data_IF_314884096066
#
_entry.id   IF_314884096066
#
_cell.length_a   1.000
_cell.length_b   1.000
_cell.length_c   1.000
_cell.angle_alpha   90.00
_cell.angle_beta   90.00
_cell.angle_gamma   90.00
#
_symmetry.space_group_name_H-M   'P 1'
#
loop_
_entity.id
_entity.type
_entity.pdbx_description
1 polymer ?
#
# COMPACT_ATOMS: atom_id res chain seq x y z
N UNK A 1 25.85 -40.38 14.06
CA UNK A 1 24.61 -40.96 13.04
C UNK A 1 23.38 -39.57 13.62
N UNK A 2 23.35 -38.31 12.59
CA UNK A 2 21.98 -37.21 12.79
C UNK A 2 21.31 -37.87 12.17
N UNK A 3 20.16 -38.41 12.67
CA UNK A 3 18.48 -38.15 11.78
C UNK A 3 18.86 -36.94 10.94
N UNK A 4 18.32 -36.73 9.94
CA UNK A 4 18.06 -35.78 8.64
C UNK A 4 16.77 -35.75 8.85
N UNK A 5 16.20 -34.75 9.15
CA UNK A 5 14.55 -34.50 9.09
C UNK A 5 14.18 -34.80 7.76
N UNK A 6 12.94 -35.43 7.72
CA UNK A 6 12.49 -36.12 6.69
C UNK A 6 11.90 -35.71 5.80
N UNK A 7 12.33 -34.08 5.12
CA UNK A 7 11.99 -33.56 4.55
C UNK A 7 12.80 -33.52 3.29
N UNK A 8 11.81 -33.40 1.90
CA UNK A 8 12.75 -33.51 0.65
C UNK A 8 12.98 -32.17 0.48
N UNK A 9 15.05 -32.43 -0.43
CA UNK A 9 14.92 -31.11 -0.60
C UNK A 9 13.96 -30.40 -2.22
N UNK A 10 14.16 -28.97 -1.77
CA UNK A 10 13.48 -28.25 -3.12
C UNK A 10 14.38 -28.35 -4.13
N UNK A 11 14.86 -28.76 -4.16
CA UNK A 11 15.67 -28.83 -5.63
C UNK A 11 15.27 -30.10 -6.02
N UNK A 12 15.50 -30.94 -5.01
CA UNK A 12 14.77 -32.55 -6.06
C UNK A 12 12.87 -32.53 -5.73
N UNK A 13 12.38 -31.33 -5.45
CA UNK A 13 11.18 -31.33 -5.29
C UNK A 13 10.34 -30.75 -6.83
N UNK A 14 11.53 -29.60 -7.41
CA UNK A 14 11.60 -29.02 -8.56
C UNK A 14 11.91 -30.06 -9.49
N UNK A 15 12.74 -30.83 -9.24
CA UNK A 15 13.40 -31.61 -10.16
C UNK A 15 14.93 -31.10 -11.05
N UNK A 16 15.18 -30.27 -10.25
CA UNK A 16 16.42 -28.58 -11.16
C UNK A 16 17.40 -29.42 -10.23
N UNK A 17 19.12 -29.10 -10.83
CA UNK A 17 20.36 -28.92 -10.11
C UNK A 17 20.16 -28.09 -9.42
N UNK A 18 20.84 -27.87 -8.31
CA UNK A 18 20.77 -26.66 -7.74
C UNK A 18 21.74 -25.30 -7.76
N UNK A 19 22.57 -25.70 -9.45
CA UNK A 19 23.05 -24.57 -9.99
C UNK A 19 21.77 -23.57 -10.87
N UNK A 20 20.84 -24.67 -10.88
CA UNK A 20 19.68 -24.11 -11.70
C UNK A 20 19.74 -22.33 -11.42
N UNK A 21 19.75 -21.59 -12.79
CA UNK A 21 18.99 -20.39 -13.12
C UNK A 21 17.38 -20.21 -13.12
N UNK A 22 17.24 -18.98 -12.24
CA UNK A 22 15.57 -18.65 -11.55
C UNK A 22 14.79 -18.73 -12.72
N UNK A 23 15.70 -18.71 -13.93
CA UNK A 23 14.31 -18.95 -15.42
C UNK A 23 14.25 -20.63 -15.47
N UNK A 24 15.04 -21.35 -14.77
CA UNK A 24 15.03 -23.03 -15.01
C UNK A 24 14.09 -23.47 -13.67
N UNK A 25 14.23 -22.77 -12.58
CA UNK A 25 13.36 -22.89 -11.78
C UNK A 25 11.85 -22.83 -11.59
N UNK A 26 11.65 -21.44 -12.67
CA UNK A 26 10.55 -20.74 -12.99
C UNK A 26 10.20 -21.90 -14.44
N UNK A 27 10.80 -22.35 -15.28
CA UNK A 27 10.12 -23.44 -16.06
C UNK A 27 9.81 -24.84 -15.62
N UNK A 28 10.54 -24.96 -14.58
CA UNK A 28 10.35 -26.33 -14.00
C UNK A 28 9.21 -26.30 -13.04
N UNK A 29 8.52 -24.96 -12.21
CA UNK A 29 7.38 -24.95 -11.81
C UNK A 29 6.38 -25.21 -12.27
N UNK A 30 6.51 -24.45 -13.70
CA UNK A 30 5.16 -24.18 -14.55
C UNK A 30 4.99 -25.70 -15.21
N UNK A 31 5.82 -26.32 -15.72
CA UNK A 31 5.44 -27.84 -15.60
C UNK A 31 4.92 -28.89 -14.77
N UNK A 32 5.16 -28.13 -13.56
CA UNK A 32 4.89 -29.05 -12.01
C UNK A 32 3.80 -28.90 -11.58
N UNK A 33 3.53 -27.35 -11.93
CA UNK A 33 2.09 -26.99 -11.40
C UNK A 33 0.89 -27.85 -12.17
N UNK A 34 1.05 -26.89 -13.86
CA UNK A 34 0.58 -27.63 -14.66
C UNK A 34 0.02 -29.32 -14.68
N UNK A 35 1.33 -30.21 -13.77
CA UNK A 35 1.13 -32.03 -13.60
C UNK A 35 0.56 -31.78 -13.00
N UNK A 36 0.16 -31.10 -11.74
CA UNK A 36 -0.15 -31.54 -10.79
C UNK A 36 -1.51 -30.53 -10.43
N UNK A 37 -2.21 -29.71 -11.26
CA UNK A 37 -2.68 -28.79 -10.69
C UNK A 37 -4.51 -29.45 -10.18
N UNK A 38 -5.23 -29.14 -9.06
CA UNK A 38 -6.00 -29.87 -8.63
C UNK A 38 -7.42 -29.84 -9.72
N UNK A 39 -7.15 -28.72 -10.82
CA UNK A 39 -8.52 -29.22 -11.87
C UNK A 39 -8.29 -30.60 -12.93
N UNK A 40 -6.65 -30.65 -13.08
CA UNK A 40 -6.43 -31.39 -14.12
C UNK A 40 -5.98 -32.81 -13.15
N UNK A 41 -5.53 -32.69 -12.13
CA UNK A 41 -5.53 -34.10 -11.39
C UNK A 41 -5.81 -34.17 -9.73
N UNK A 42 -6.46 -35.07 -10.23
CA UNK A 42 -7.57 -35.44 -9.31
C UNK A 42 -6.78 -36.45 -7.64
N UNK A 43 -5.72 -36.84 -8.11
CA UNK A 43 -5.22 -38.17 -7.04
C UNK A 43 -5.15 -37.25 -5.62
N UNK A 44 -5.50 -38.11 -4.64
CA UNK A 44 -5.75 -37.70 -3.52
C UNK A 44 -3.82 -36.86 -3.13
N UNK A 45 -2.82 -37.60 -3.50
CA UNK A 45 -1.45 -36.56 -3.99
C UNK A 45 -1.05 -35.47 -4.01
N UNK A 46 -1.88 -35.34 -5.12
CA UNK A 46 -1.86 -34.50 -6.01
C UNK A 46 -1.63 -33.03 -5.10
N UNK A 47 -2.77 -33.21 -4.13
CA UNK A 47 -2.52 -31.30 -3.41
C UNK A 47 -1.76 -31.44 -2.44
N UNK A 48 -1.01 -32.54 -1.57
CA UNK A 48 0.11 -32.74 -1.07
C UNK A 48 1.61 -32.44 -2.14
N UNK A 49 1.74 -33.18 -2.85
CA UNK A 49 2.78 -32.18 -3.91
C UNK A 49 3.00 -31.25 -4.60
N UNK A 50 1.20 -30.92 -4.71
CA UNK A 50 1.36 -29.43 -5.41
C UNK A 50 1.45 -28.26 -4.09
N UNK A 51 1.53 -28.62 -2.64
CA UNK A 51 1.41 -27.61 -1.77
C UNK A 51 3.34 -27.59 -1.81
N UNK A 52 4.16 -28.82 -1.46
CA UNK A 52 5.36 -28.86 -1.60
C UNK A 52 6.41 -28.42 -2.84
N UNK A 53 5.64 -28.42 -3.70
CA UNK A 53 6.20 -27.40 -5.42
C UNK A 53 5.82 -26.19 -4.75
N UNK A 54 5.26 -25.73 -4.29
CA UNK A 54 4.73 -24.17 -4.33
C UNK A 54 5.69 -23.47 -3.66
N UNK A 55 5.86 -24.36 -2.11
CA UNK A 55 6.98 -24.03 -0.75
C UNK A 55 8.35 -23.91 -1.50
N UNK A 56 8.53 -24.99 -2.41
CA UNK A 56 10.10 -24.65 -2.89
C UNK A 56 10.39 -23.70 -3.99
N UNK A 57 8.96 -23.53 -4.81
CA UNK A 57 9.16 -21.83 -5.74
C UNK A 57 9.25 -20.97 -4.70
N UNK A 58 8.96 -20.62 -4.01
CA UNK A 58 8.55 -19.53 -3.01
C UNK A 58 10.10 -19.11 -2.73
N UNK A 59 10.76 -20.42 -1.91
CA UNK A 59 11.91 -20.21 -1.49
C UNK A 59 12.62 -19.83 -2.24
N UNK A 60 12.99 -20.81 -3.67
CA UNK A 60 13.76 -20.79 -4.62
C UNK A 60 13.84 -19.94 -5.66
N UNK A 61 12.62 -18.99 -5.88
CA UNK A 61 12.62 -17.62 -6.51
C UNK A 61 13.42 -16.37 -5.94
N UNK A 62 13.23 -16.59 -5.19
CA UNK A 62 13.99 -15.06 -4.76
C UNK A 62 15.40 -15.36 -4.20
N UNK A 63 16.15 -14.47 -4.78
CA UNK A 63 17.87 -14.79 -4.45
C UNK A 63 18.02 -14.36 -3.00
N UNK A 64 17.33 -14.06 -2.01
CA UNK A 64 17.69 -13.99 -0.96
C UNK A 64 17.31 -15.18 -0.06
N UNK A 65 15.99 -15.48 -0.06
CA UNK A 65 15.39 -17.04 0.22
C UNK A 65 16.27 -18.20 -0.01
N UNK A 66 17.19 -18.18 -1.52
CA UNK A 66 17.37 -19.35 -2.02
C UNK A 66 18.93 -19.08 -0.99
N UNK A 67 19.32 -17.71 -0.69
CA UNK A 67 20.80 -17.67 -0.54
C UNK A 67 20.45 -18.31 1.28
N UNK A 68 19.42 -18.40 1.92
CA UNK A 68 19.29 -18.56 3.46
C UNK A 68 19.47 -19.63 3.75
N UNK A 69 18.22 -20.29 2.16
CA UNK A 69 18.06 -21.83 2.40
C UNK A 69 19.41 -22.73 1.48
N UNK A 70 20.22 -21.82 1.01
CA UNK A 70 21.57 -23.01 0.65
C UNK A 70 22.64 -22.73 1.79
N UNK A 71 22.83 -21.80 2.57
CA UNK A 71 23.65 -21.74 4.00
C UNK A 71 23.01 -22.70 5.02
N UNK A 72 21.80 -22.69 5.53
CA UNK A 72 21.15 -23.28 6.45
C UNK A 72 20.62 -24.29 6.57
N UNK A 73 19.78 -24.85 5.15
CA UNK A 73 18.65 -25.99 4.97
C UNK A 73 17.67 -25.52 5.39
N UNK A 74 16.19 -26.46 5.58
CA UNK A 74 15.11 -25.99 6.17
C UNK A 74 15.28 -25.40 7.31
N UNK A 75 16.09 -25.38 8.13
CA UNK A 75 16.37 -25.29 9.74
C UNK A 75 16.82 -23.30 9.65
N UNK A 76 17.49 -23.26 8.39
CA UNK A 76 17.52 -21.70 7.97
C UNK A 76 16.13 -20.69 7.71
N UNK A 77 15.13 -21.55 7.49
CA UNK A 77 13.82 -20.96 7.34
C UNK A 77 13.06 -20.25 8.36
N UNK A 78 13.80 -21.35 9.75
CA UNK A 78 13.01 -21.33 10.76
C UNK A 78 13.23 -20.30 11.83
N UNK A 79 15.13 -20.33 11.14
CA UNK A 79 15.59 -19.34 12.15
C UNK A 79 15.12 -17.75 11.58
N UNK A 80 15.28 -17.85 10.10
CA UNK A 80 14.76 -16.27 9.92
C UNK A 80 13.50 -15.73 10.16
N UNK A 81 12.74 -16.68 11.17
CA UNK A 81 10.98 -16.20 11.99
C UNK A 81 11.21 -14.89 12.32
N UNK A 82 12.92 -15.32 13.13
CA UNK A 82 12.99 -13.82 14.26
C UNK A 82 12.75 -12.53 13.82
N UNK A 83 13.63 -12.20 11.90
CA UNK A 83 13.75 -10.82 11.81
C UNK A 83 12.48 -10.58 10.87
N UNK A 84 11.43 -10.14 11.63
CA UNK A 84 10.52 -9.36 11.43
C UNK A 84 9.49 -10.34 10.26
N UNK A 85 8.84 -10.84 11.10
CA UNK A 85 7.05 -11.34 10.59
C UNK A 85 6.05 -11.86 11.14
N UNK A 86 5.33 -11.59 11.55
CA UNK A 86 4.26 -12.15 13.23
C UNK A 86 3.51 -13.73 12.40
N UNK A 87 4.68 -14.61 12.48
CA UNK A 87 3.84 -15.92 11.76
C UNK A 87 4.10 -16.55 12.90
N UNK A 88 3.40 -16.43 13.95
CA UNK A 88 3.58 -17.95 15.33
C UNK A 88 2.22 -17.29 15.70
N UNK A 89 0.97 -17.61 15.46
CA UNK A 89 -0.12 -17.40 16.10
C UNK A 89 -1.34 -18.27 15.18
N UNK A 90 -1.17 -18.14 13.89
CA UNK A 90 -2.46 -18.38 13.20
C UNK A 90 -2.20 -19.58 12.26
N UNK A 91 -3.02 -20.62 12.63
CA UNK A 91 -3.41 -21.76 12.64
C UNK A 91 -4.28 -21.94 11.01
N UNK A 92 -4.20 -23.48 10.93
CA UNK A 92 -4.56 -24.19 9.93
C UNK A 92 -5.94 -23.07 9.63
N UNK A 93 -5.92 -23.60 8.46
CA UNK A 93 -7.69 -22.83 7.39
C UNK A 93 -8.08 -21.77 6.62
N UNK A 94 -7.61 -22.27 5.63
CA UNK A 94 -8.34 -21.03 4.08
C UNK A 94 -6.93 -20.29 3.41
N UNK A 95 -6.63 -21.35 2.14
CA UNK A 95 -5.92 -20.37 1.38
C UNK A 95 -6.38 -18.90 0.81
N UNK A 96 -7.70 -18.92 1.15
CA UNK A 96 -8.52 -17.89 0.10
C UNK A 96 -8.08 -16.57 1.05
N UNK A 97 -7.65 -16.29 2.65
CA UNK A 97 -7.34 -15.35 3.11
C UNK A 97 -6.08 -14.71 3.13
N UNK A 98 -5.45 -15.85 2.79
CA UNK A 98 -3.78 -15.59 3.02
C UNK A 98 -3.41 -15.07 1.76
N UNK A 99 -3.95 -15.10 0.41
CA UNK A 99 -3.90 -14.50 -0.57
C UNK A 99 -4.42 -12.88 -0.63
N UNK A 100 -5.51 -12.87 0.32
CA UNK A 100 -6.09 -11.54 0.33
C UNK A 100 -5.02 -10.61 0.93
N UNK A 101 -5.00 -11.40 2.36
CA UNK A 101 -3.74 -10.62 3.59
C UNK A 101 -2.61 -10.53 2.98
N UNK A 102 -2.13 -11.46 2.15
CA UNK A 102 -0.24 -11.32 1.29
C UNK A 102 -0.37 -10.17 0.08
N UNK A 103 -1.65 -10.29 -0.82
CA UNK A 103 -1.61 -9.18 -1.96
C UNK A 103 -2.59 -7.77 -1.59
N UNK A 104 -3.01 -7.90 -0.31
CA UNK A 104 -3.77 -6.67 0.14
C UNK A 104 -3.12 -6.42 1.07
N UNK A 105 -1.99 -6.76 1.59
CA UNK A 105 -1.22 -6.47 2.45
C UNK A 105 -0.03 -5.23 1.94
N UNK A 106 0.32 -5.60 0.55
CA UNK A 106 1.35 -4.97 -0.40
C UNK A 106 0.54 -3.94 -0.93
N UNK A 107 -0.89 -3.91 -1.27
CA UNK A 107 -1.44 -2.71 -0.98
C UNK A 107 -1.59 -1.86 0.17
N UNK A 108 -1.09 -2.23 1.14
CA UNK A 108 -0.85 -1.23 1.64
C UNK A 108 -0.40 0.26 1.43
N UNK A 109 -1.59 0.59 1.05
CA UNK A 109 -1.57 2.38 0.09
C UNK A 109 -0.34 3.08 0.54
N UNK A 110 0.33 3.17 -0.01
CA UNK A 110 1.38 4.38 -0.29
C UNK A 110 0.30 5.51 -0.16
N UNK A 111 0.35 5.89 0.54
CA UNK A 111 -0.15 7.22 0.39
C UNK A 111 0.08 7.97 -0.50
N UNK A 112 -0.09 7.50 -2.09
CA UNK A 112 0.07 8.59 -2.98
C UNK A 112 -0.52 9.78 -2.48
N UNK A 113 0.45 10.94 -2.27
CA UNK A 113 0.07 12.74 -1.84
C UNK A 113 -1.13 12.63 -2.40
N UNK A 114 -2.43 12.87 -2.18
CA UNK A 114 -3.48 12.82 -2.95
C UNK A 114 -3.19 14.64 -3.57
N UNK A 115 -3.28 14.38 -5.05
CA UNK A 115 -2.95 15.64 -5.53
C UNK A 115 -4.44 16.41 -5.28
N UNK A 116 -3.52 17.69 -5.07
CA UNK A 116 -5.14 18.70 -4.45
C UNK A 116 -5.66 19.11 -6.15
N UNK A 117 -6.97 19.62 -5.61
CA UNK A 117 -8.05 19.77 -7.23
C UNK A 117 -7.54 20.49 -7.87
N UNK A 118 -7.29 20.58 -9.42
CA UNK A 118 -7.49 21.60 -10.05
C UNK A 118 -8.67 22.36 -9.70
N UNK A 119 -8.31 24.19 -10.00
CA UNK A 119 -9.26 25.11 -9.84
C UNK A 119 -9.43 25.84 -11.34
N UNK A 120 -10.83 26.04 -12.16
CA UNK A 120 -10.99 26.56 -13.03
C UNK A 120 -11.75 27.61 -12.28
N UNK A 121 -10.88 28.66 -13.42
CA UNK A 121 -11.47 29.95 -13.00
C UNK A 121 -11.74 30.71 -14.34
N UNK A 122 -13.05 31.59 -14.71
CA UNK A 122 -12.79 32.68 -15.81
C UNK A 122 -12.88 33.76 -16.06
N UNK A 123 -11.57 34.32 -16.70
CA UNK A 123 -11.53 35.14 -16.13
C UNK A 123 -11.92 36.00 -18.40
N UNK A 124 -12.88 37.56 -17.58
CA UNK A 124 -13.46 37.82 -18.60
C UNK A 124 -12.51 39.27 -18.85
N UNK A 125 -12.44 39.46 -20.18
CA UNK A 125 -11.01 40.11 -20.91
C UNK A 125 -11.85 41.18 -22.16
N UNK A 126 -11.18 42.63 -22.19
CA UNK A 126 -11.95 43.55 -22.99
C UNK A 126 -10.77 42.98 -24.44
N UNK A 127 -11.76 42.92 -25.53
CA UNK A 127 -10.78 43.28 -26.85
C UNK A 127 -9.48 43.90 -26.95
N UNK A 128 -9.38 44.84 -26.39
CA UNK A 128 -8.08 45.45 -26.51
C UNK A 128 -7.10 44.53 -25.60
N UNK A 129 -7.12 44.12 -24.22
CA UNK A 129 -6.54 43.49 -23.28
C UNK A 129 -5.98 42.07 -23.95
N UNK A 130 -7.33 41.05 -25.02
CA UNK A 130 -6.84 40.26 -25.38
C UNK A 130 -5.98 40.34 -26.65
N UNK A 131 -6.32 42.18 -27.36
CA UNK A 131 -5.34 41.26 -28.53
C UNK A 131 -3.85 41.84 -28.28
N UNK A 132 -3.56 42.76 -27.02
CA UNK A 132 -2.37 43.57 -26.73
C UNK A 132 -1.57 42.74 -25.54
N UNK A 133 -2.84 41.73 -25.00
CA UNK A 133 -2.14 41.14 -23.96
C UNK A 133 -1.90 42.59 -22.66
N UNK A 134 -1.81 41.52 -21.31
CA UNK A 134 -2.22 42.38 -20.38
C UNK A 134 -1.89 41.89 -19.45
N UNK A 135 -1.82 42.04 -17.87
CA UNK A 135 -1.42 41.36 -16.92
C UNK A 135 -2.21 41.67 -15.73
N UNK A 136 -3.18 40.39 -15.15
CA UNK A 136 -4.42 41.04 -14.83
C UNK A 136 -4.51 40.18 -12.93
N UNK A 137 -4.73 41.14 -12.13
CA UNK A 137 -4.51 40.62 -10.73
C UNK A 137 -6.44 39.87 -10.42
N UNK A 138 -6.08 38.71 -9.86
CA UNK A 138 -7.31 37.25 -9.75
C UNK A 138 -7.16 36.91 -8.42
N UNK A 139 -8.39 36.69 -7.63
CA UNK A 139 -8.68 36.61 -6.37
C UNK A 139 -9.01 35.11 -6.75
N UNK A 140 -7.93 34.25 -5.99
CA UNK A 140 -8.34 32.81 -5.90
C UNK A 140 -8.39 32.26 -4.62
N UNK A 141 -9.42 32.11 -3.72
CA UNK A 141 -9.16 31.21 -3.04
C UNK A 141 -9.27 29.44 -2.86
N UNK A 142 -8.11 29.07 -2.49
CA UNK A 142 -7.58 27.84 -2.32
C UNK A 142 -7.61 27.59 -1.11
N UNK A 143 -7.54 25.97 -0.74
CA UNK A 143 -6.85 25.25 -0.06
C UNK A 143 -5.68 24.97 0.51
N UNK A 144 -4.53 26.21 1.14
CA UNK A 144 -3.35 26.06 1.79
C UNK A 144 -2.78 24.95 2.60
N UNK A 145 -1.53 24.12 3.04
CA UNK A 145 -1.20 23.77 4.35
C UNK A 145 -0.90 24.90 5.40
N UNK A 146 -1.91 24.55 6.62
CA UNK A 146 -1.68 25.38 7.64
C UNK A 146 -0.01 25.62 7.63
N UNK A 147 0.41 26.94 8.00
CA UNK A 147 1.44 27.41 8.14
C UNK A 147 1.79 26.86 9.52
N UNK A 148 1.15 26.70 10.31
CA UNK A 148 1.39 26.38 11.90
C UNK A 148 1.71 25.20 12.00
N UNK A 149 1.00 23.94 11.36
CA UNK A 149 1.14 22.76 11.84
C UNK A 149 1.57 22.40 10.36
N UNK A 150 2.25 22.46 9.44
CA UNK A 150 2.84 22.13 8.36
C UNK A 150 1.64 21.04 7.73
N UNK A 151 0.66 20.81 7.91
CA UNK A 151 -0.28 19.75 7.36
C UNK A 151 -0.43 18.78 8.39
N UNK A 152 0.11 18.72 9.34
CA UNK A 152 -0.55 17.49 10.30
C UNK A 152 -1.02 17.31 11.41
N UNK A 153 -1.96 18.92 11.66
CA UNK A 153 -2.98 19.05 12.09
C UNK A 153 -2.66 19.17 13.63
N UNK A 154 -1.54 19.10 14.19
CA UNK A 154 -1.37 19.14 15.93
C UNK A 154 -0.71 20.57 16.19
N UNK A 155 -0.67 21.08 17.16
CA UNK A 155 0.16 21.96 17.47
C UNK A 155 1.29 22.05 17.47
N UNK A 156 2.04 23.25 17.35
CA UNK A 156 3.45 22.89 17.01
C UNK A 156 3.98 22.56 18.60
N UNK A 157 5.09 21.50 18.51
CA UNK A 157 5.84 20.76 19.36
C UNK A 157 5.08 19.38 19.84
N UNK A 158 3.91 19.49 19.63
CA UNK A 158 3.03 18.17 19.68
C UNK A 158 3.09 17.23 18.31
N UNK A 159 3.04 16.10 18.13
CA UNK A 159 2.95 15.18 17.32
C UNK A 159 1.99 14.55 17.69
N UNK A 160 1.45 13.32 16.08
CA UNK A 160 0.21 12.39 16.20
C UNK A 160 0.37 11.22 17.05
N UNK A 161 -0.49 11.11 18.01
CA UNK A 161 0.20 9.79 18.75
C UNK A 161 -0.57 8.51 17.99
N UNK A 162 0.18 7.14 18.57
CA UNK A 162 -0.51 6.36 17.60
C UNK A 162 -2.13 5.91 18.02
N UNK A 163 -3.28 5.44 17.71
CA UNK A 163 -4.20 5.49 18.27
C UNK A 163 -4.59 4.32 19.29
N UNK A 164 -4.96 4.23 20.42
CA UNK A 164 -4.67 3.21 21.56
C UNK A 164 -5.94 2.20 20.93
N UNK A 165 -6.74 2.27 20.20
CA UNK A 165 -7.57 1.71 20.26
C UNK A 165 -7.23 0.77 18.74
N UNK A 166 -6.61 1.13 18.06
CA UNK A 166 -6.28 0.13 16.64
C UNK A 166 -4.45 0.11 16.69
N UNK A 167 -3.86 0.39 17.73
CA UNK A 167 -2.07 0.55 17.71
C UNK A 167 -1.74 1.44 16.60
N UNK A 168 -2.48 2.41 15.50
CA UNK A 168 -1.76 2.67 14.48
C UNK A 168 -2.58 1.95 13.29
N UNK A 169 -3.32 1.27 12.89
CA UNK A 169 -3.54 0.27 11.89
C UNK A 169 -5.28 0.77 11.42
N UNK A 170 -5.67 1.75 12.08
CA UNK A 170 -6.48 2.59 11.44
C UNK A 170 -8.27 1.37 11.62
N UNK A 171 -7.88 0.55 11.87
CA UNK A 171 -8.99 -1.12 11.73
C UNK A 171 -8.62 -1.72 13.14
N UNK A 172 -10.06 -1.97 13.65
CA UNK A 172 -10.58 -2.89 14.60
C UNK A 172 -11.39 -4.24 14.25
N UNK A 173 -10.67 -5.33 14.94
CA UNK A 173 -11.04 -6.81 15.17
C UNK A 173 -12.30 -7.06 15.81
N UNK A 174 -13.06 -6.96 15.42
CA UNK A 174 -15.21 -7.25 16.18
C UNK A 174 -14.93 -8.68 15.92
N UNK A 175 -14.60 -9.79 17.30
CA UNK A 175 -15.41 -10.94 16.78
C UNK A 175 -16.82 -10.69 17.67
N UNK A 176 -17.39 -11.49 16.52
CA UNK A 176 -18.99 -11.45 17.09
C UNK A 176 -19.06 -13.06 16.58
N UNK A 177 -19.39 -13.16 18.78
CA UNK A 177 -19.72 -14.43 18.80
C UNK A 177 -21.03 -15.27 18.31
N UNK A 178 -21.61 -15.99 17.62
CA UNK A 178 -23.30 -16.37 16.78
C UNK A 178 -22.68 -17.77 17.43
N UNK A 179 -24.27 -18.30 17.59
CA UNK A 179 -24.11 -19.82 17.51
C UNK A 179 -23.77 -20.74 16.47
N UNK A 180 -23.08 -20.50 15.27
CA UNK A 180 -22.51 -20.82 14.23
C UNK A 180 -21.06 -21.19 14.76
N UNK A 181 -20.43 -19.68 15.05
CA UNK A 181 -18.80 -20.05 15.42
C UNK A 181 -18.66 -18.64 15.59
N UNK A 182 -17.11 -18.25 15.60
CA UNK A 182 -16.77 -17.18 15.75
C UNK A 182 -16.29 -16.39 14.54
N UNK A 183 -17.09 -15.12 13.64
CA UNK A 183 -16.55 -14.67 13.06
C UNK A 183 -16.34 -13.21 13.14
N UNK A 184 -14.96 -12.82 12.81
CA UNK A 184 -14.15 -11.86 12.76
C UNK A 184 -14.50 -10.82 11.46
N UNK A 185 -15.04 -9.54 11.90
CA UNK A 185 -15.52 -8.38 11.22
C UNK A 185 -14.23 -7.36 11.05
N UNK A 186 -14.07 -7.06 10.49
CA UNK A 186 -12.95 -5.68 10.29
C UNK A 186 -13.55 -4.60 10.65
N UNK A 187 -13.73 -3.74 11.28
CA UNK A 187 -14.16 -2.47 10.79
C UNK A 187 -13.56 -1.13 11.13
N UNK A 188 -13.60 -0.43 11.13
CA UNK A 188 -12.46 1.00 10.55
C UNK A 188 -13.20 1.47 12.26
N UNK A 189 -11.75 1.90 13.01
CA UNK A 189 -11.40 1.93 14.05
C UNK A 189 -12.20 3.03 14.21
N UNK A 190 -13.77 3.75 15.56
CA UNK A 190 -14.39 4.17 15.42
C UNK A 190 -13.63 5.48 16.25
N UNK A 191 -12.60 5.36 16.60
CA UNK A 191 -11.80 6.54 17.40
C UNK A 191 -10.90 7.21 16.63
N UNK A 192 -10.27 6.63 15.55
CA UNK A 192 -9.28 7.77 14.63
C UNK A 192 -10.18 7.16 13.05
N UNK A 193 -11.28 6.99 12.69
CA UNK A 193 -11.78 6.94 11.39
C UNK A 193 -10.90 6.11 10.60
N UNK A 194 -10.51 5.51 10.78
CA UNK A 194 -9.61 4.75 9.81
C UNK A 194 -7.72 5.44 9.55
N UNK A 195 -7.48 6.74 10.33
CA UNK A 195 -6.52 7.90 10.48
C UNK A 195 -5.07 6.83 11.09
N UNK A 196 -5.47 5.87 11.81
CA UNK A 196 -4.35 5.08 12.70
C UNK A 196 -3.95 6.16 13.88
N UNK A 197 -3.78 7.24 13.86
CA UNK A 197 -3.28 8.29 14.69
C UNK A 197 -4.53 9.24 14.97
N UNK A 198 -4.23 9.78 16.38
CA UNK A 198 -5.18 10.54 17.24
C UNK A 198 -4.32 11.71 17.36
N UNK A 199 -4.97 13.07 17.30
CA UNK A 199 -4.58 14.46 17.46
C UNK A 199 -5.07 14.62 19.07
N UNK A 200 -3.96 14.62 20.29
CA UNK A 200 -4.13 15.06 21.56
C UNK A 200 -4.85 16.34 21.53
N UNK A 201 -3.94 17.21 20.94
CA UNK A 201 -3.45 18.86 20.88
C UNK A 201 -4.17 19.06 18.76
N UNK A 202 -5.05 19.20 19.23
CA UNK A 202 -5.50 19.90 17.60
C UNK A 202 -4.78 21.44 17.51
N UNK A 203 -4.39 21.47 15.97
CA UNK A 203 -3.74 22.91 16.12
C UNK A 203 -4.86 23.88 15.80
N UNK A 204 -4.70 24.80 16.94
CA UNK A 204 -5.42 26.44 16.93
C UNK A 204 -5.89 27.39 15.83
N UNK A 205 -5.27 26.75 14.51
CA UNK A 205 -5.78 27.34 13.43
C UNK A 205 -6.29 26.84 12.41
N UNK A 206 -6.07 25.73 12.14
CA UNK A 206 -6.93 24.70 11.53
C UNK A 206 -7.60 23.03 11.89
N UNK A 207 -7.53 23.64 13.61
CA UNK A 207 -8.31 22.78 14.10
C UNK A 207 -8.72 21.11 13.85
N UNK A 208 -7.29 20.67 13.67
CA UNK A 208 -7.03 19.55 13.41
C UNK A 208 -6.97 18.97 12.11
N UNK A 209 -7.81 19.89 11.00
CA UNK A 209 -7.46 19.64 9.49
C UNK A 209 -6.56 19.82 9.26
N UNK A 210 -5.56 20.27 9.50
CA UNK A 210 -4.56 20.52 8.84
C UNK A 210 -4.10 21.62 7.45
N UNK A 211 -5.11 21.98 6.71
CA UNK A 211 -5.73 22.55 6.19
C UNK A 211 -6.46 23.94 5.97
N UNK A 212 -6.41 25.32 5.24
CA UNK A 212 -6.99 26.28 5.64
C UNK A 212 -7.53 26.85 4.26
N UNK A 213 -8.69 27.57 4.06
CA UNK A 213 -9.17 27.79 3.13
C UNK A 213 -8.57 29.64 3.15
N UNK A 214 -7.61 29.60 1.86
CA UNK A 214 -6.69 31.24 2.02
C UNK A 214 -7.45 31.85 0.70
N UNK A 215 -7.28 33.16 1.17
CA UNK A 215 -7.62 34.17 -0.83
C UNK A 215 -6.37 34.39 -0.66
N UNK A 216 -5.84 34.16 -2.04
CA UNK A 216 -4.31 34.94 -2.67
C UNK A 216 -4.40 35.48 -4.06
N UNK A 217 -4.55 37.04 -4.35
CA UNK A 217 -4.30 37.71 -5.10
C UNK A 217 -3.03 36.99 -5.99
N UNK A 218 -3.68 36.39 -7.35
CA UNK A 218 -2.61 35.70 -7.91
C UNK A 218 -2.05 36.69 -9.25
N UNK A 219 -1.04 37.42 -9.47
CA UNK A 219 -0.66 38.19 -11.10
C UNK A 219 -0.71 37.18 -12.28
N UNK A 220 -1.87 37.09 -12.97
CA UNK A 220 -2.26 36.12 -14.41
C UNK A 220 -1.20 36.93 -15.65
N UNK A 221 -0.59 36.79 -16.19
CA UNK A 221 -0.11 37.66 -17.61
C UNK A 221 -0.62 36.42 -18.42
N UNK A 222 -1.54 37.27 -19.49
CA UNK A 222 -2.36 36.98 -20.84
C UNK A 222 -1.72 37.49 -21.55
N UNK A 223 -1.09 36.69 -22.53
CA UNK A 223 -0.38 36.75 -23.80
C UNK A 223 -0.93 37.41 -24.66
N UNK A 224 -0.75 37.83 -25.70
CA UNK A 224 -1.56 38.71 -26.65
C UNK A 224 -2.32 37.58 -27.81
N UNK A 225 -3.10 38.06 -28.20
CA UNK A 225 -3.46 37.14 -29.21
C UNK A 225 -4.81 35.73 -28.87
N UNK A 226 -5.09 36.17 -27.72
CA UNK A 226 -5.83 35.12 -26.89
C UNK A 226 -7.34 35.16 -27.66
N UNK A 227 -7.76 34.04 -28.16
CA UNK A 227 -9.02 33.74 -28.62
C UNK A 227 -10.39 33.12 -27.54
N UNK A 228 -11.22 33.83 -27.54
CA UNK A 228 -12.44 32.81 -26.45
C UNK A 228 -12.70 31.50 -26.04
N UNK A 229 -12.52 30.82 -25.04
CA UNK A 229 -12.40 29.84 -24.85
C UNK A 229 -10.82 29.00 -24.96
N UNK A 230 -10.49 30.05 -24.80
CA UNK A 230 -8.53 30.11 -24.54
C UNK A 230 -8.32 29.28 -23.29
N UNK A 231 -7.63 28.01 -22.78
CA UNK A 231 -7.26 27.86 -21.76
C UNK A 231 -5.76 28.23 -21.70
N UNK A 232 -5.64 28.47 -20.19
CA UNK A 232 -4.38 29.00 -19.87
C UNK A 232 -3.82 27.85 -18.73
N UNK A 233 -3.09 27.09 -18.60
CA UNK A 233 -2.49 26.64 -17.45
C UNK A 233 -1.55 27.66 -16.31
N UNK A 234 -2.11 27.44 -15.12
CA UNK A 234 -1.41 28.11 -13.85
C UNK A 234 -0.64 27.35 -12.99
N UNK A 235 0.61 26.88 -13.21
CA UNK A 235 1.06 25.58 -12.40
C UNK A 235 1.10 25.73 -10.83
N UNK A 236 1.03 25.08 -9.72
CA UNK A 236 1.59 25.33 -8.65
C UNK A 236 -0.02 26.20 -7.73
N UNK A 237 -0.52 26.59 -8.41
CA UNK A 237 -1.82 27.47 -7.99
C UNK A 237 -3.06 26.58 -7.64
N UNK A 238 -2.51 25.34 -7.50
CA UNK A 238 -4.20 24.15 -7.35
C UNK A 238 -4.21 24.47 -5.99
N UNK A 239 -5.50 23.49 -4.97
CA UNK A 239 -5.44 22.99 -3.64
C UNK A 239 -4.09 22.20 -3.49
N UNK A 240 -3.46 22.87 -2.33
CA UNK A 240 -3.02 21.56 -1.30
C UNK A 240 -3.63 20.11 -1.32
N UNK A 241 -2.82 19.26 -1.65
CA UNK A 241 -2.66 17.87 -1.64
C UNK A 241 -2.62 17.29 -0.25
#
# INVERSE_FOLDING_TARGET
>A
MCAKDVRRDYYEVLGVPRDASTEEIKRAFRRLAMKYHPDRNRSPDAEARFKEINEAYEVLSDPEKRAAYDRFGHDGLQAGADFGRPFEGFRFGGFGDIFDAFFGAASAMRREAQRGADRRLELELDLAEAAFGCEKEVEVTRVERCPRCGGNGCEPGTRPTACPSCGGNGQVRRVHRSFFGQFINVATCPQCQGEGSVIAHPCRDCRGSGRLRRSRRLRIQVPPGVDDGTQMRVSGEGDAG
#
